data_IF_196653859413
#
_entry.id   IF_196653859413
#
_cell.length_a   1.000
_cell.length_b   1.000
_cell.length_c   1.000
_cell.angle_alpha   90.00
_cell.angle_beta   90.00
_cell.angle_gamma   90.00
#
_symmetry.space_group_name_H-M   'P 1'
#
loop_
_entity.id
_entity.type
_entity.pdbx_description
1 polymer ?
#
# COMPACT_ATOMS: atom_id res chain seq x y z
N UNK A 1 7.95 -26.59 6.31
CA UNK A 1 6.37 -27.21 5.24
C UNK A 1 6.82 -28.24 5.22
N UNK A 2 7.52 -29.43 5.09
CA UNK A 2 6.64 -30.84 5.61
C UNK A 2 6.06 -30.91 6.82
N UNK A 3 6.66 -30.75 7.85
CA UNK A 3 6.09 -30.80 8.65
C UNK A 3 4.24 -29.85 9.40
N UNK A 4 3.85 -29.19 8.41
CA UNK A 4 3.02 -28.27 7.83
C UNK A 4 2.22 -28.78 6.82
N UNK A 5 2.46 -29.97 6.61
CA UNK A 5 2.06 -30.46 4.98
C UNK A 5 1.98 -29.82 3.75
N UNK A 6 3.33 -28.88 3.82
CA UNK A 6 2.89 -27.42 2.84
C UNK A 6 4.05 -28.23 2.23
N UNK A 7 3.99 -28.20 0.36
CA UNK A 7 4.71 -28.51 -0.36
C UNK A 7 6.07 -27.94 -0.39
N UNK A 8 7.63 -28.08 -0.45
CA UNK A 8 8.65 -27.59 -0.29
C UNK A 8 8.91 -26.37 -1.34
N UNK A 9 8.87 -25.16 -0.56
CA UNK A 9 9.08 -23.77 -1.26
C UNK A 9 10.86 -23.57 -1.35
N UNK A 10 11.29 -23.31 -2.37
CA UNK A 10 12.83 -22.55 -2.21
C UNK A 10 12.60 -21.18 -1.02
N UNK A 11 13.87 -21.44 -0.35
CA UNK A 11 13.87 -20.72 0.57
C UNK A 11 13.87 -19.24 0.23
N UNK A 12 14.01 -19.02 -1.39
CA UNK A 12 14.15 -17.71 -2.48
C UNK A 12 12.94 -17.32 -2.70
N UNK A 13 11.57 -17.97 -2.48
CA UNK A 13 10.45 -17.59 -2.97
C UNK A 13 9.81 -16.86 -1.57
N UNK A 14 10.12 -17.53 -0.19
CA UNK A 14 10.04 -16.63 1.08
C UNK A 14 10.45 -15.29 0.86
N UNK A 15 11.57 -15.11 0.77
CA UNK A 15 12.33 -13.79 0.49
C UNK A 15 11.68 -13.36 -0.98
N UNK A 16 11.17 -13.62 -1.97
CA UNK A 16 10.74 -12.57 -2.80
C UNK A 16 9.22 -12.31 -2.53
N UNK A 17 8.15 -12.94 -1.63
CA UNK A 17 6.96 -12.77 -0.93
C UNK A 17 7.22 -11.66 -0.37
N UNK A 18 7.93 -11.31 0.63
CA UNK A 18 8.37 -10.27 1.32
C UNK A 18 8.85 -8.96 0.67
N UNK A 19 9.42 -9.08 -0.43
CA UNK A 19 10.06 -8.25 -1.46
C UNK A 19 8.91 -7.64 -1.73
N UNK A 20 7.99 -8.28 -2.51
CA UNK A 20 7.59 -7.92 -3.28
C UNK A 20 6.11 -7.05 -2.51
N UNK A 21 5.61 -7.85 -1.03
CA UNK A 21 5.11 -7.02 0.12
C UNK A 21 5.58 -6.02 0.63
N UNK A 22 6.65 -5.74 1.13
CA UNK A 22 7.49 -3.93 1.15
C UNK A 22 7.11 -3.33 0.17
N UNK A 23 7.06 -3.68 -1.46
CA UNK A 23 7.12 -2.93 -2.56
C UNK A 23 5.43 -2.28 -2.87
N UNK A 24 4.60 -2.75 -1.98
CA UNK A 24 3.19 -2.37 -1.73
C UNK A 24 2.92 -1.83 -0.58
N UNK A 25 3.69 -1.84 0.64
CA UNK A 25 3.05 -1.04 1.92
C UNK A 25 4.17 -0.33 2.44
N UNK A 26 5.55 -0.10 2.40
CA UNK A 26 6.73 0.87 2.34
C UNK A 26 5.88 2.29 1.51
N UNK A 27 5.86 3.24 1.99
CA UNK A 27 5.18 4.51 1.61
C UNK A 27 6.71 5.39 0.99
N UNK A 28 7.77 5.26 1.83
CA UNK A 28 9.10 6.36 1.57
C UNK A 28 9.91 5.26 1.08
N UNK A 29 11.20 5.28 0.07
CA UNK A 29 12.70 4.94 -0.02
C UNK A 29 13.26 4.59 1.21
N UNK A 30 13.23 5.44 2.10
CA UNK A 30 13.53 5.08 3.53
C UNK A 30 13.13 4.06 4.46
N UNK A 31 11.77 4.01 4.23
CA UNK A 31 11.07 2.29 4.99
C UNK A 31 11.07 1.54 4.05
N UNK A 32 11.09 1.38 2.90
CA UNK A 32 11.53 0.10 1.52
C UNK A 32 12.89 -0.17 2.12
N UNK A 33 14.31 0.97 2.06
CA UNK A 33 15.70 0.48 2.90
C UNK A 33 16.03 -0.01 4.04
N UNK A 34 14.92 0.53 5.20
CA UNK A 34 15.11 -0.17 6.15
C UNK A 34 14.48 -2.01 6.41
N UNK A 35 13.05 -1.79 5.41
CA UNK A 35 12.46 -3.40 5.27
C UNK A 35 13.66 -3.98 4.33
N UNK A 36 14.60 -3.59 2.94
CA UNK A 36 15.27 -4.41 2.68
C UNK A 36 16.45 -4.58 3.84
N UNK A 37 17.12 -4.06 4.29
CA UNK A 37 18.18 -4.03 5.28
C UNK A 37 17.66 -5.40 6.35
N UNK A 38 16.39 -4.95 6.63
CA UNK A 38 16.25 -6.07 7.68
C UNK A 38 16.21 -7.53 7.19
N UNK A 39 16.03 -7.78 5.56
CA UNK A 39 16.11 -9.29 5.29
C UNK A 39 17.90 -9.19 4.62
N UNK A 40 18.70 -8.65 5.36
CA UNK A 40 19.72 -8.86 5.02
C UNK A 40 20.25 -8.11 3.36
N UNK A 41 19.46 -7.34 2.71
CA UNK A 41 20.35 -7.05 1.17
C UNK A 41 20.89 -5.59 1.83
N UNK A 42 22.02 -5.34 2.03
CA UNK A 42 22.78 -4.09 2.31
C UNK A 42 22.37 -3.17 0.68
N UNK A 43 22.40 -3.66 -0.32
CA UNK A 43 22.34 -2.92 -1.82
C UNK A 43 20.69 -3.26 -2.23
N UNK A 44 19.71 -2.07 -1.70
CA UNK A 44 18.29 -2.00 -2.01
C UNK A 44 18.16 -1.98 -3.91
N UNK A 45 19.15 -1.62 -4.40
CA UNK A 45 19.21 -1.30 -5.54
C UNK A 45 19.21 -2.94 -6.17
N UNK A 46 20.26 -3.73 -6.08
CA UNK A 46 20.26 -5.45 -6.35
C UNK A 46 18.80 -6.09 -5.95
N UNK A 47 18.18 -5.73 -4.65
CA UNK A 47 16.73 -6.19 -4.47
C UNK A 47 16.13 -5.56 -5.83
N UNK A 48 15.34 -3.96 -6.12
CA UNK A 48 14.81 -3.42 -7.39
C UNK A 48 15.06 -4.11 -8.39
N UNK A 49 16.26 -4.26 -9.19
CA UNK A 49 17.17 -4.35 -9.79
C UNK A 49 16.51 -6.65 -10.34
N UNK A 50 16.51 -6.87 -9.41
CA UNK A 50 16.20 -8.87 -9.16
C UNK A 50 14.54 -9.04 -8.94
N UNK A 51 13.85 -7.96 -8.39
CA UNK A 51 12.97 -7.80 -8.34
C UNK A 51 11.34 -7.37 -8.57
N UNK A 52 12.09 -5.99 -8.75
CA UNK A 52 11.43 -4.63 -9.29
C UNK A 52 10.80 -4.73 -10.92
N UNK A 53 10.84 -5.74 -11.60
CA UNK A 53 10.59 -5.46 -13.02
C UNK A 53 9.04 -5.27 -13.08
N UNK A 54 8.51 -4.27 -13.48
CA UNK A 54 7.09 -4.28 -13.45
C UNK A 54 6.56 -4.60 -14.83
N UNK A 55 5.56 -5.72 -15.03
CA UNK A 55 4.96 -6.06 -15.87
C UNK A 55 4.94 -5.09 -17.22
N UNK A 56 4.75 -5.48 -18.44
CA UNK A 56 4.64 -3.99 -19.48
C UNK A 56 2.53 -3.37 -19.17
N UNK A 57 2.14 -4.56 -18.95
CA UNK A 57 0.55 -4.07 -18.36
C UNK A 57 0.42 -3.51 -17.53
N UNK A 58 1.07 -3.76 -16.01
CA UNK A 58 1.10 -2.76 -14.98
C UNK A 58 1.74 -1.86 -15.06
N UNK A 59 2.97 -1.55 -16.08
CA UNK A 59 3.61 -0.24 -16.17
C UNK A 59 2.19 0.67 -17.22
N UNK A 60 1.45 0.30 -17.74
CA UNK A 60 0.65 0.91 -18.66
C UNK A 60 -0.37 1.77 -17.33
N UNK A 61 -1.01 0.69 -16.57
CA UNK A 61 -2.18 0.64 -15.70
C UNK A 61 -1.24 2.27 -14.45
N UNK A 62 -0.50 1.71 -14.21
CA UNK A 62 0.65 2.57 -13.61
C UNK A 62 0.90 4.31 -14.04
N UNK A 63 0.95 4.47 -15.34
CA UNK A 63 1.27 5.58 -16.05
C UNK A 63 -0.36 6.31 -16.52
N UNK A 64 -1.36 5.36 -16.46
CA UNK A 64 -2.84 5.87 -16.71
C UNK A 64 -2.91 6.55 -15.12
N UNK A 65 -3.18 5.58 -14.26
CA UNK A 65 -2.57 6.65 -13.00
C UNK A 65 -1.91 7.83 -12.63
N UNK A 66 -1.01 7.64 -12.98
CA UNK A 66 -0.01 9.04 -12.95
C UNK A 66 -0.41 10.28 -13.38
N UNK A 67 -1.07 9.97 -14.94
CA UNK A 67 -1.92 11.01 -15.37
C UNK A 67 -3.13 11.96 -14.60
N UNK A 68 -3.62 11.15 -13.60
CA UNK A 68 -4.80 12.17 -12.38
C UNK A 68 -3.86 12.36 -11.65
N UNK A 69 -4.19 13.96 -11.35
CA UNK A 69 -3.99 14.48 -10.19
C UNK A 69 -4.14 13.13 -9.25
N UNK A 70 -3.37 12.60 -8.29
CA UNK A 70 -3.31 12.12 -7.41
C UNK A 70 -4.47 12.45 -6.13
N UNK A 71 -5.92 11.93 -6.03
CA UNK A 71 -6.63 12.05 -4.94
C UNK A 71 -6.20 12.03 -3.60
N UNK A 72 -5.62 13.09 -2.73
CA UNK A 72 -5.52 12.86 -1.52
C UNK A 72 -6.19 11.91 -0.35
N UNK A 73 -6.26 10.55 -0.51
CA UNK A 73 -6.88 9.68 0.00
C UNK A 73 -6.02 9.46 1.63
N UNK A 74 -5.87 10.28 1.88
CA UNK A 74 -5.19 10.19 3.36
C UNK A 74 -5.56 11.09 4.32
N UNK A 75 -6.48 12.08 4.50
CA UNK A 75 -7.33 12.74 5.85
C UNK A 75 -8.64 13.44 4.85
N UNK A 76 -9.26 12.94 5.52
CA UNK A 76 -11.01 13.37 5.25
C UNK A 76 -10.20 14.73 6.16
N UNK A 77 -10.88 16.01 5.37
CA UNK A 77 -10.36 17.23 5.64
C UNK A 77 -11.37 17.15 7.08
N UNK A 78 -10.81 17.52 8.27
CA UNK A 78 -11.83 18.23 9.40
C UNK A 78 -12.86 18.85 9.03
N UNK A 79 -12.49 19.59 8.27
CA UNK A 79 -13.55 19.98 7.70
C UNK A 79 -14.73 19.24 7.02
N UNK A 80 -14.57 18.02 6.07
CA UNK A 80 -15.34 17.13 5.60
C UNK A 80 -16.05 16.44 6.61
N UNK A 81 -15.40 16.33 7.75
CA UNK A 81 -15.94 15.53 8.97
C UNK A 81 -16.97 16.50 9.83
N UNK A 82 -16.42 17.66 10.09
CA UNK A 82 -17.30 18.32 10.52
C UNK A 82 -19.04 18.82 10.00
N UNK A 83 -18.84 19.46 8.39
CA UNK A 83 -19.69 19.04 7.83
C UNK A 83 -20.60 18.35 7.56
N UNK A 84 -20.33 16.19 7.26
CA UNK A 84 -21.02 15.83 7.78
C UNK A 84 -21.51 15.83 9.54
N UNK A 85 -20.79 16.28 10.37
CA UNK A 85 -21.61 15.75 11.57
C UNK A 85 -23.05 17.30 11.56
N UNK A 86 -22.44 18.16 11.06
CA UNK A 86 -23.64 19.69 11.23
C UNK A 86 -24.63 19.20 10.61
N UNK A 87 -24.59 18.19 9.32
CA UNK A 87 -25.91 17.82 8.29
C UNK A 87 -26.72 16.85 8.91
N UNK A 88 -25.72 15.68 9.77
CA UNK A 88 -26.12 14.91 10.69
C UNK A 88 -27.59 15.59 11.64
N UNK A 89 -26.94 16.48 12.50
CA UNK A 89 -27.77 17.16 13.46
C UNK A 89 -28.71 18.19 12.99
N UNK A 90 -28.54 18.71 12.28
CA UNK A 90 -29.76 19.45 10.97
C UNK A 90 -30.52 18.57 11.07
N UNK A 91 -30.75 17.01 10.31
CA UNK A 91 -31.55 16.60 9.45
C UNK A 91 -32.40 15.23 10.84
N UNK A 92 -31.40 15.10 11.96
CA UNK A 92 -32.05 14.96 13.68
C UNK A 92 -32.99 15.82 14.00
N UNK A 93 -32.70 17.17 14.19
CA UNK A 93 -33.83 18.61 14.64
C UNK A 93 -35.30 18.27 13.72
N UNK A 94 -34.72 18.17 12.56
CA UNK A 94 -35.91 18.38 11.68
C UNK A 94 -36.47 17.27 11.58
N UNK A 95 -36.48 15.56 12.31
CA UNK A 95 -37.30 14.61 12.77
C UNK A 95 -37.40 14.85 13.79
N UNK A 96 -37.26 14.97 14.97
CA UNK A 96 -37.58 15.67 16.66
C UNK A 96 -38.54 16.58 16.61
N UNK A 97 -38.90 17.60 15.48
CA UNK A 97 -39.71 18.71 15.52
C UNK A 97 -41.48 18.44 15.22
N UNK A 98 -42.29 17.73 16.36
CA UNK A 98 -43.42 17.26 16.12
C UNK A 98 -43.75 17.63 17.62
#
# INVERSE_FOLDING_TARGET
FESADLPYFNPHSFRKTLVTLGQKICQSPEEFKSWSQNLGHEDVLTTLYSYGEVQQHRQGEIFQQLKSPRSSSATQSADDIAQAVIKAMANQSLQNGV
#
